data_IF_677786021363
#
_entry.id   IF_677786021363
#
_cell.length_a   1.000
_cell.length_b   1.000
_cell.length_c   1.000
_cell.angle_alpha   90.00
_cell.angle_beta   90.00
_cell.angle_gamma   90.00
#
_symmetry.space_group_name_H-M   'P 1'
#
loop_
_entity.id
_entity.type
_entity.pdbx_description
1 polymer ?
#
# COMPACT_ATOMS: atom_id res chain seq x y z
N UNK A 1 13.35 13.11 -5.25
CA UNK A 1 12.29 12.58 -4.87
C UNK A 1 12.78 11.24 -5.74
N UNK A 2 12.29 10.38 -4.70
CA UNK A 2 12.95 8.74 -5.35
C UNK A 2 11.48 8.18 -5.39
N UNK A 3 11.46 6.79 -6.38
CA UNK A 3 10.18 6.79 -7.33
C UNK A 3 9.64 5.49 -6.08
N UNK A 4 8.73 5.03 -6.82
CA UNK A 4 7.39 3.84 -6.04
C UNK A 4 8.74 2.36 -6.42
N UNK A 5 8.44 1.84 -5.20
CA UNK A 5 8.81 0.32 -5.07
C UNK A 5 7.39 -0.14 -5.61
N UNK A 6 7.34 -1.13 -7.06
CA UNK A 6 6.52 -2.22 -7.29
C UNK A 6 6.66 -3.21 -6.34
N UNK A 7 6.14 -3.98 -5.91
CA UNK A 7 6.60 -5.44 -5.14
C UNK A 7 4.85 -6.56 -5.84
N UNK A 8 6.02 -7.44 -6.29
CA UNK A 8 5.23 -8.67 -6.95
C UNK A 8 4.48 -9.26 -6.14
N UNK A 9 3.36 -9.54 -6.05
CA UNK A 9 3.39 -10.60 -5.11
C UNK A 9 2.32 -11.88 -5.94
N UNK A 10 3.15 -12.84 -5.73
CA UNK A 10 2.59 -14.17 -6.49
C UNK A 10 1.78 -14.73 -5.37
N UNK A 11 0.32 -15.09 -5.37
CA UNK A 11 -0.34 -16.16 -4.93
C UNK A 11 -0.12 -17.08 -5.12
N UNK A 12 0.71 -18.44 -4.78
CA UNK A 12 0.20 -19.90 -5.16
C UNK A 12 -1.07 -19.88 -4.28
N UNK A 13 -1.67 -20.56 -5.06
CA UNK A 13 -2.65 -21.52 -4.71
C UNK A 13 -2.77 -23.11 -3.76
N UNK A 14 -3.65 -22.92 -2.80
CA UNK A 14 -2.89 -24.42 -2.27
C UNK A 14 -3.16 -25.98 -3.19
N UNK A 15 -3.29 -25.70 -4.56
CA UNK A 15 -3.54 -26.94 -5.09
C UNK A 15 -2.04 -26.99 -5.84
N UNK A 16 -0.80 -26.16 -5.58
CA UNK A 16 0.32 -26.47 -6.07
C UNK A 16 0.85 -27.36 -5.15
N UNK A 17 0.54 -28.07 -3.95
CA UNK A 17 1.06 -28.95 -3.56
C UNK A 17 0.22 -30.57 -3.92
N UNK A 18 -0.46 -30.40 -4.51
CA UNK A 18 -1.39 -31.39 -4.71
C UNK A 18 -1.13 -31.87 -6.86
N UNK A 19 -0.39 -31.15 -7.08
CA UNK A 19 0.32 -31.58 -8.54
C UNK A 19 -1.05 -31.32 -9.98
N UNK A 20 -2.14 -30.45 -9.37
CA UNK A 20 -2.94 -29.96 -10.63
C UNK A 20 -2.20 -29.10 -11.40
N UNK A 21 -2.47 -29.52 -12.65
CA UNK A 21 -2.08 -28.05 -13.88
C UNK A 21 -2.81 -26.90 -14.24
N UNK A 22 -3.30 -26.92 -13.33
CA UNK A 22 -4.38 -25.41 -13.59
C UNK A 22 -4.07 -24.05 -12.59
N UNK A 23 -3.08 -23.78 -12.14
CA UNK A 23 -3.36 -23.22 -11.10
C UNK A 23 -3.12 -21.72 -12.27
N UNK A 24 -4.29 -21.05 -12.13
CA UNK A 24 -4.42 -19.32 -12.28
C UNK A 24 -3.22 -18.83 -11.55
N UNK A 25 -2.25 -18.36 -11.77
CA UNK A 25 -1.25 -17.29 -11.34
C UNK A 25 -2.13 -15.25 -12.26
N UNK A 26 -2.52 -14.95 -10.75
CA UNK A 26 -3.04 -13.70 -10.53
C UNK A 26 -2.11 -12.72 -10.54
N UNK A 27 -1.26 -11.87 -10.93
CA UNK A 27 0.00 -11.21 -10.88
C UNK A 27 -0.96 -10.08 -9.97
N UNK A 28 -0.42 -9.59 -9.14
CA UNK A 28 -0.83 -8.36 -8.86
C UNK A 28 0.02 -7.44 -8.15
N UNK A 29 0.47 -6.15 -9.04
CA UNK A 29 0.88 -5.20 -8.64
C UNK A 29 0.49 -4.28 -7.83
N UNK A 30 1.32 -3.81 -6.65
CA UNK A 30 0.44 -3.03 -5.58
C UNK A 30 1.92 -1.80 -5.43
N UNK A 31 1.49 -0.69 -6.15
CA UNK A 31 2.11 0.54 -5.96
C UNK A 31 2.31 1.31 -4.73
N UNK A 32 3.04 1.53 -3.87
CA UNK A 32 3.21 1.99 -2.33
C UNK A 32 4.07 3.35 -2.68
N UNK A 33 3.11 4.38 -2.48
CA UNK A 33 4.16 5.83 -2.86
C UNK A 33 4.86 6.12 -1.04
N UNK A 34 5.89 6.56 -1.46
CA UNK A 34 6.38 7.10 -0.09
C UNK A 34 7.66 8.30 -0.55
N UNK A 35 7.77 9.35 0.43
CA UNK A 35 8.21 10.35 0.46
C UNK A 35 9.10 10.29 1.58
N UNK A 36 10.48 10.53 1.71
CA UNK A 36 11.66 10.29 2.74
C UNK A 36 12.02 12.12 2.94
N UNK A 37 11.74 12.56 3.95
CA UNK A 37 12.55 13.29 4.71
C UNK A 37 13.55 13.14 5.49
N UNK A 38 14.10 14.59 5.33
CA UNK A 38 15.90 14.72 5.84
C UNK A 38 15.02 15.54 7.48
N UNK A 39 13.72 16.40 7.38
CA UNK A 39 13.40 17.06 8.71
C UNK A 39 12.66 16.48 9.51
N UNK A 40 12.07 16.97 10.56
CA UNK A 40 11.05 16.98 11.19
C UNK A 40 9.80 17.01 10.70
N UNK A 41 8.96 16.24 11.40
CA UNK A 41 7.39 15.71 10.86
C UNK A 41 6.80 16.05 12.02
N UNK A 42 5.96 16.30 11.63
CA UNK A 42 4.85 17.07 12.70
C UNK A 42 2.94 17.04 12.48
N UNK A 43 2.34 16.37 13.08
CA UNK A 43 0.94 15.91 12.90
C UNK A 43 0.90 17.52 13.57
N UNK A 44 -0.61 17.85 12.84
CA UNK A 44 -1.26 19.47 13.29
C UNK A 44 -2.38 18.95 13.13
N UNK A 45 -3.19 19.33 14.53
CA UNK A 45 -4.57 19.13 14.90
C UNK A 45 -4.55 20.58 15.35
N UNK A 46 -6.37 21.32 14.92
CA UNK A 46 -7.06 22.25 15.62
C UNK A 46 -7.75 21.74 16.68
N UNK A 47 -7.22 21.79 18.11
CA UNK A 47 -8.38 22.03 19.11
C UNK A 47 -9.54 22.29 19.39
N UNK A 48 -10.75 22.12 20.23
CA UNK A 48 -12.21 22.38 19.93
C UNK A 48 -12.04 23.79 20.50
N UNK A 49 -10.88 24.16 21.16
CA UNK A 49 -10.59 25.69 21.65
C UNK A 49 -10.18 26.40 20.82
N UNK A 50 -10.08 26.23 19.27
CA UNK A 50 -9.31 26.66 18.45
C UNK A 50 -7.62 26.75 19.06
N UNK A 51 -7.10 26.08 19.46
CA UNK A 51 -5.37 25.96 19.71
C UNK A 51 -4.91 24.79 18.70
N UNK A 52 -3.49 25.56 18.67
CA UNK A 52 -2.76 24.51 17.34
C UNK A 52 -1.94 23.73 18.01
N UNK A 53 -2.67 22.47 17.92
CA UNK A 53 -1.78 21.04 18.49
C UNK A 53 -0.70 20.43 17.64
N UNK A 54 0.38 20.53 17.90
CA UNK A 54 1.49 19.74 17.27
C UNK A 54 1.84 18.45 17.97
N UNK A 55 2.55 17.60 17.29
CA UNK A 55 2.78 16.40 17.67
C UNK A 55 4.09 16.12 16.67
N UNK A 56 5.31 15.45 17.57
CA UNK A 56 6.36 15.11 16.41
C UNK A 56 5.96 13.92 16.36
N UNK A 57 5.80 13.01 15.13
CA UNK A 57 5.79 11.76 14.13
C UNK A 57 7.29 11.56 13.54
N UNK A 58 7.16 10.17 13.81
CA UNK A 58 8.46 9.03 12.84
C UNK A 58 7.87 9.05 11.09
N UNK A 59 6.20 8.96 11.42
CA UNK A 59 5.51 8.49 9.88
C UNK A 59 4.46 9.56 10.03
N UNK A 60 3.88 9.95 8.46
CA UNK A 60 2.59 10.46 8.56
C UNK A 60 1.46 9.20 7.07
N UNK A 61 0.61 9.99 7.05
CA UNK A 61 -0.23 8.96 5.81
C UNK A 61 -0.97 10.44 5.27
N UNK A 62 -0.85 10.70 4.03
CA UNK A 62 -1.19 11.67 3.02
C UNK A 62 -1.84 11.22 2.10
N UNK A 63 -3.65 11.62 2.27
CA UNK A 63 -4.47 10.70 0.99
C UNK A 63 -4.14 11.90 -0.11
N UNK A 64 -3.67 11.54 -0.88
CA UNK A 64 -3.64 12.29 -2.83
C UNK A 64 -4.88 12.18 -3.21
N UNK A 65 -6.21 13.06 -3.13
CA UNK A 65 -7.16 13.07 -4.13
C UNK A 65 -7.28 13.54 -5.72
N UNK A 66 -6.09 13.45 -6.14
CA UNK A 66 -6.01 13.72 -7.58
C UNK A 66 -6.35 12.51 -8.57
N UNK A 67 -7.87 12.72 -8.99
CA UNK A 67 -8.22 11.46 -9.96
C UNK A 67 -6.78 11.02 -10.96
N UNK A 68 -6.00 11.34 -11.15
CA UNK A 68 -5.17 10.80 -12.21
C UNK A 68 -4.91 9.80 -12.14
N UNK A 69 -5.43 9.09 -13.42
CA UNK A 69 -5.24 7.46 -13.90
C UNK A 69 -6.10 6.51 -13.31
N UNK A 70 -7.27 6.98 -12.72
CA UNK A 70 -8.78 6.06 -13.13
C UNK A 70 -8.61 5.76 -11.32
N UNK A 71 -7.85 5.99 -10.64
CA UNK A 71 -7.51 5.32 -9.39
C UNK A 71 -8.70 6.53 -8.12
N UNK A 72 -9.68 6.19 -7.56
CA UNK A 72 -9.89 7.20 -6.62
C UNK A 72 -9.58 7.75 -5.73
N UNK A 73 -8.56 7.05 -4.97
CA UNK A 73 -7.27 7.54 -3.83
C UNK A 73 -6.17 7.11 -3.79
N UNK A 74 -5.04 7.80 -3.67
CA UNK A 74 -3.73 7.20 -3.64
C UNK A 74 -2.97 7.94 -2.51
N UNK A 75 -2.86 6.57 -1.34
CA UNK A 75 -1.95 6.73 -0.45
C UNK A 75 -0.95 7.53 0.22
N UNK A 76 -0.31 8.18 0.22
CA UNK A 76 1.62 8.79 0.32
C UNK A 76 1.98 8.31 1.60
N UNK A 77 2.77 8.00 2.03
CA UNK A 77 3.71 7.85 3.20
C UNK A 77 4.48 8.54 3.27
N UNK A 78 4.46 9.29 4.62
CA UNK A 78 5.46 10.63 4.42
C UNK A 78 6.42 9.94 5.78
N UNK A 79 7.99 9.64 5.58
CA UNK A 79 8.39 9.18 6.26
C UNK A 79 9.85 10.06 7.07
N UNK A 80 10.29 9.55 7.70
CA UNK A 80 11.19 10.54 8.37
C UNK A 80 12.71 9.89 8.09
N UNK A 81 13.89 10.29 7.13
CA UNK A 81 15.00 9.23 7.45
C UNK A 81 14.99 8.59 8.33
N UNK A 82 15.37 9.15 9.43
CA UNK A 82 15.53 8.29 10.58
C UNK A 82 14.76 6.77 10.69
N UNK A 83 13.79 7.17 10.46
CA UNK A 83 12.89 5.74 10.42
C UNK A 83 12.82 4.92 9.49
N UNK A 84 13.46 5.31 8.37
CA UNK A 84 13.06 4.76 6.83
C UNK A 84 13.33 3.41 6.93
N UNK A 85 14.48 2.63 8.19
CA UNK A 85 14.61 1.30 8.39
C UNK A 85 13.72 0.26 8.49
N UNK A 86 13.32 1.28 9.43
CA UNK A 86 11.85 0.37 10.72
C UNK A 86 10.75 0.26 9.40
N UNK A 87 10.49 1.42 8.89
CA UNK A 87 9.67 1.04 7.63
C UNK A 87 9.57 0.56 7.23
N UNK A 88 10.49 0.14 6.21
CA UNK A 88 10.90 -0.88 5.47
C UNK A 88 11.03 -2.28 5.71
N UNK A 89 11.10 -2.31 7.26
CA UNK A 89 10.46 -3.76 7.59
C UNK A 89 9.08 -3.89 8.18
N UNK A 90 8.37 -3.24 8.54
CA UNK A 90 6.96 -3.19 8.74
C UNK A 90 6.21 -3.17 7.24
N UNK A 91 6.50 -2.45 6.21
CA UNK A 91 6.11 -2.75 4.92
C UNK A 91 6.52 -4.04 4.51
N UNK A 92 7.95 -4.79 4.73
CA UNK A 92 8.24 -6.33 4.18
C UNK A 92 7.26 -7.12 5.04
N UNK A 93 6.72 -7.05 6.14
CA UNK A 93 6.13 -7.71 7.07
C UNK A 93 4.38 -7.95 6.73
N UNK A 94 3.75 -6.65 6.39
CA UNK A 94 3.11 -6.21 5.72
C UNK A 94 2.66 -6.94 4.42
N UNK A 95 3.77 -6.63 3.21
CA UNK A 95 3.92 -7.21 2.22
C UNK A 95 3.57 -8.86 2.38
N UNK A 96 4.38 -9.19 2.39
CA UNK A 96 4.19 -11.28 3.67
C UNK A 96 3.03 -11.43 4.08
N UNK A 97 2.55 -10.77 4.65
CA UNK A 97 0.82 -10.87 5.48
C UNK A 97 -0.18 -10.77 4.08
N UNK A 98 0.02 -9.89 3.36
CA UNK A 98 -1.14 -9.46 2.12
C UNK A 98 -0.62 -10.85 1.04
N UNK A 99 0.20 -11.52 0.92
CA UNK A 99 0.87 -12.27 -0.26
C UNK A 99 0.71 -13.66 0.81
N UNK A 100 -0.01 -14.06 1.80
CA UNK A 100 0.22 -15.11 2.51
C UNK A 100 -1.70 -14.89 2.75
N UNK A 101 -2.40 -13.67 2.78
CA UNK A 101 -3.96 -13.85 2.66
C UNK A 101 -4.25 -13.85 1.45
N UNK A 102 -3.59 -13.63 0.05
CA UNK A 102 -3.97 -13.59 -0.64
C UNK A 102 -4.42 -14.81 -1.44
N UNK A 103 -2.72 -15.83 -0.93
CA UNK A 103 -2.92 -17.45 -1.11
C UNK A 103 -4.06 -18.52 -0.36
N UNK A 104 -4.38 -17.72 0.86
CA UNK A 104 -5.39 -18.57 1.31
C UNK A 104 -6.87 -18.25 0.40
N UNK A 105 -7.05 -16.98 0.35
CA UNK A 105 -8.31 -16.20 0.22
C UNK A 105 -8.23 -15.99 -1.57
N UNK A 106 -7.93 -16.81 -2.07
CA UNK A 106 -7.34 -16.60 -3.37
C UNK A 106 -9.36 -16.33 -4.76
N UNK A 107 -9.93 -16.98 -3.93
CA UNK A 107 -11.41 -16.76 -5.03
C UNK A 107 -11.60 -14.84 -4.35
N UNK A 108 -11.76 -14.52 -2.80
CA UNK A 108 -11.97 -13.58 -2.76
C UNK A 108 -11.04 -12.52 -3.37
N UNK A 109 -9.82 -12.82 -3.00
CA UNK A 109 -8.93 -11.75 -3.87
C UNK A 109 -9.07 -11.65 -5.52
N UNK A 110 -9.20 -12.58 -6.19
CA UNK A 110 -9.57 -12.37 -7.58
C UNK A 110 -10.34 -11.48 -8.05
N UNK A 111 -12.00 -11.74 -6.86
CA UNK A 111 -13.10 -10.77 -7.18
C UNK A 111 -12.66 -9.63 -6.97
N UNK A 112 -12.15 -9.42 -6.00
CA UNK A 112 -11.53 -7.84 -5.88
C UNK A 112 -10.47 -7.24 -6.40
N UNK A 113 -9.57 -8.02 -7.63
CA UNK A 113 -8.84 -7.19 -8.17
C UNK A 113 -9.94 -7.56 -9.97
N UNK A 114 -10.71 -8.71 -10.23
CA UNK A 114 -11.44 -8.36 -10.89
C UNK A 114 -12.74 -7.42 -10.86
N UNK A 115 -13.33 -6.93 -10.29
CA UNK A 115 -13.80 -5.93 -9.66
C UNK A 115 -13.52 -4.50 -9.99
N UNK A 116 -12.49 -4.26 -10.82
CA UNK A 116 -11.69 -3.06 -11.30
C UNK A 116 -13.16 -2.28 -12.15
N UNK A 117 -13.17 -1.11 -11.98
CA UNK A 117 -14.17 -0.24 -12.85
C UNK A 117 -13.38 -0.27 -13.80
N UNK A 118 -13.84 -0.71 -15.34
CA UNK A 118 -13.34 -0.21 -16.61
C UNK A 118 -12.51 0.83 -16.33
N UNK A 119 -10.87 1.49 -16.83
CA UNK A 119 -10.53 2.65 -16.89
C UNK A 119 -11.64 3.30 -18.20
N UNK A 120 -12.60 4.11 -17.62
CA UNK A 120 -13.60 4.83 -18.50
C UNK A 120 -12.33 5.45 -19.51
N UNK A 121 -12.47 4.95 -20.82
CA UNK A 121 -11.80 5.73 -21.63
C UNK A 121 -12.58 7.33 -22.05
N UNK A 122 -11.57 8.09 -21.58
CA UNK A 122 -11.56 9.77 -22.17
C UNK A 122 -10.73 10.38 -22.41
#
# INVERSE_FOLDING_TARGET
MQVANACRVQALSADERQGNADVDFADAFVFIAVVVIDGDLYDVTLSKDGEIQTKSVERQLVMWRNPAGGRPFTLIHVVRRSSLRKFAVDLHAASDALVKWCGINSKSALKIFEDKPAASDK
#
